data_IF_250063240209
#
_entry.id   IF_250063240209
#
_cell.length_a   1.000
_cell.length_b   1.000
_cell.length_c   1.000
_cell.angle_alpha   90.00
_cell.angle_beta   90.00
_cell.angle_gamma   90.00
#
_symmetry.space_group_name_H-M   'P 1'
#
loop_
_entity.id
_entity.type
_entity.pdbx_description
1 polymer ?
#
# COMPACT_ATOMS: atom_id res chain seq x y z
N UNK A 1 50.03 29.84 -8.34
CA UNK A 1 48.21 29.76 -8.79
C UNK A 1 48.01 28.37 -8.89
N UNK A 2 47.78 27.89 -7.48
CA UNK A 2 46.93 26.29 -7.36
C UNK A 2 46.37 26.48 -6.34
N UNK A 3 45.30 27.80 -6.19
CA UNK A 3 44.24 27.29 -4.88
C UNK A 3 42.86 26.91 -5.25
N UNK A 4 42.83 26.97 -6.00
CA UNK A 4 40.87 26.82 -6.83
C UNK A 4 40.84 25.31 -7.07
N UNK A 5 41.47 24.50 -7.06
CA UNK A 5 40.97 22.72 -7.39
C UNK A 5 40.03 22.55 -6.17
N UNK A 6 40.98 22.68 -4.78
CA UNK A 6 40.29 21.54 -3.83
C UNK A 6 38.75 22.36 -3.37
N UNK A 7 38.72 23.10 -3.73
CA UNK A 7 37.02 23.28 -3.42
C UNK A 7 35.96 23.05 -4.35
N UNK A 8 36.44 22.43 -5.59
CA UNK A 8 35.58 21.90 -6.86
C UNK A 8 35.01 20.71 -6.22
N UNK A 9 36.14 20.28 -6.13
CA UNK A 9 36.39 18.68 -5.64
C UNK A 9 35.39 18.28 -4.32
N UNK A 10 35.24 19.36 -3.44
CA UNK A 10 34.14 18.87 -2.41
C UNK A 10 32.89 18.95 -3.07
N UNK A 11 32.90 19.92 -4.02
CA UNK A 11 30.98 20.19 -4.00
C UNK A 11 30.61 19.19 -5.20
N UNK A 12 31.38 18.29 -5.98
CA UNK A 12 31.45 16.70 -6.45
C UNK A 12 30.87 15.82 -5.38
N UNK A 13 31.40 15.33 -4.30
CA UNK A 13 31.42 14.51 -3.38
C UNK A 13 30.46 14.75 -2.40
N UNK A 14 29.59 15.90 -2.34
CA UNK A 14 28.60 16.13 -1.75
C UNK A 14 27.19 16.04 -2.73
N UNK A 15 27.55 15.90 -4.19
CA UNK A 15 26.13 15.40 -4.57
C UNK A 15 25.86 13.91 -5.21
N UNK A 16 27.50 13.33 -4.89
CA UNK A 16 27.41 11.63 -4.90
C UNK A 16 27.18 11.05 -3.67
N UNK A 17 26.72 11.74 -2.67
CA UNK A 17 26.32 10.92 -1.32
C UNK A 17 24.88 10.07 -1.76
N UNK A 18 24.68 9.00 -1.86
CA UNK A 18 23.56 8.64 -1.98
C UNK A 18 22.33 8.78 -1.04
N UNK A 19 21.30 9.39 -1.66
CA UNK A 19 20.12 9.74 -0.21
C UNK A 19 19.72 8.40 -0.14
N UNK A 20 20.43 7.57 0.96
CA UNK A 20 19.84 6.52 1.72
C UNK A 20 18.25 6.31 1.94
N UNK A 21 17.47 5.23 0.69
CA UNK A 21 16.26 5.73 0.76
C UNK A 21 16.01 4.62 1.92
N UNK A 22 15.39 4.75 3.22
CA UNK A 22 15.44 3.95 4.36
C UNK A 22 14.37 2.52 4.43
N UNK A 23 14.55 1.50 3.41
CA UNK A 23 13.51 0.62 3.22
C UNK A 23 13.29 -0.20 4.44
N UNK A 24 12.21 -0.36 4.64
CA UNK A 24 11.90 -1.40 5.90
C UNK A 24 12.43 -2.57 5.97
N UNK A 25 13.33 -2.83 7.34
CA UNK A 25 14.04 -4.39 7.60
C UNK A 25 13.01 -5.31 8.27
N UNK A 26 13.09 -6.49 7.22
CA UNK A 26 12.34 -7.43 7.89
C UNK A 26 13.26 -8.98 8.53
N UNK A 27 12.65 -9.02 10.00
CA UNK A 27 11.07 -9.20 10.44
C UNK A 27 11.14 -7.98 11.18
N UNK A 28 9.92 -7.42 10.99
CA UNK A 28 9.37 -6.10 11.28
C UNK A 28 8.21 -6.35 12.38
N UNK A 29 8.23 -6.23 13.08
CA UNK A 29 7.27 -6.01 14.56
C UNK A 29 6.66 -4.40 14.64
N UNK A 30 5.42 -4.17 14.41
CA UNK A 30 5.20 -3.22 14.61
C UNK A 30 3.63 -3.69 16.18
N UNK A 31 3.18 -2.03 16.38
CA UNK A 31 2.35 -2.33 17.60
C UNK A 31 1.49 -1.51 16.75
N UNK A 32 -0.14 -2.62 16.63
CA UNK A 32 -1.51 -2.13 16.50
C UNK A 32 -2.15 -1.46 17.37
N UNK A 33 -3.16 -0.61 16.76
CA UNK A 33 -3.70 0.36 17.79
C UNK A 33 -4.54 -0.39 18.62
N UNK A 34 -4.76 -1.59 18.61
CA UNK A 34 -5.51 -2.36 20.04
C UNK A 34 -4.07 -3.04 21.23
N UNK A 35 -3.15 -2.57 20.55
CA UNK A 35 -1.49 -2.80 21.83
C UNK A 35 -1.17 -4.36 21.03
N UNK A 36 -1.47 -5.08 20.25
CA UNK A 36 -0.87 -6.47 19.80
C UNK A 36 0.55 -5.90 19.01
N UNK A 37 1.34 -6.56 19.56
CA UNK A 37 2.70 -6.87 18.77
C UNK A 37 2.39 -7.82 17.29
N UNK A 38 2.67 -7.63 16.34
CA UNK A 38 2.39 -8.16 15.21
C UNK A 38 3.49 -7.92 14.78
N UNK A 39 4.35 -9.37 14.15
CA UNK A 39 5.52 -9.78 13.41
C UNK A 39 5.78 -9.50 11.86
N UNK A 40 5.66 -8.83 11.21
CA UNK A 40 5.78 -9.21 9.75
C UNK A 40 7.22 -9.75 9.33
N UNK A 41 6.74 -10.93 8.26
CA UNK A 41 8.26 -11.74 8.02
C UNK A 41 8.99 -10.95 6.77
N UNK A 42 7.78 -10.57 5.83
CA UNK A 42 8.45 -9.83 4.60
C UNK A 42 7.25 -8.73 4.13
N UNK A 43 7.75 -7.63 3.50
CA UNK A 43 6.92 -6.57 2.76
C UNK A 43 5.28 -7.38 2.48
N UNK A 44 4.11 -7.09 3.28
CA UNK A 44 3.12 -7.28 2.60
C UNK A 44 2.64 -7.23 1.14
N UNK A 45 2.70 -7.95 0.15
CA UNK A 45 2.20 -8.45 -0.96
C UNK A 45 0.45 -8.49 -1.17
N UNK A 46 -0.03 -8.77 -0.34
CA UNK A 46 -1.37 -9.72 -0.73
C UNK A 46 -2.40 -9.31 0.84
N UNK A 47 -2.66 -7.86 0.59
CA UNK A 47 -3.70 -7.10 1.24
C UNK A 47 -4.90 -7.49 1.49
N UNK A 48 -5.64 -7.85 2.40
CA UNK A 48 -7.52 -7.12 2.54
C UNK A 48 -7.49 -5.68 2.96
N UNK A 49 -8.31 -5.38 2.48
CA UNK A 49 -9.04 -3.78 2.87
C UNK A 49 -10.70 -4.24 3.60
N UNK A 50 -10.54 -4.46 4.81
CA UNK A 50 -12.23 -4.53 5.79
C UNK A 50 -12.80 -3.52 4.95
N UNK A 51 -12.16 -2.06 5.69
CA UNK A 51 -12.90 -0.68 5.00
C UNK A 51 -12.29 -0.50 3.70
N UNK A 52 -13.17 -0.38 2.37
CA UNK A 52 -12.59 -0.02 1.07
C UNK A 52 -12.52 1.34 1.01
N UNK A 53 -12.55 1.91 1.81
CA UNK A 53 -12.16 3.52 2.25
C UNK A 53 -10.38 3.66 2.14
N UNK A 54 -10.23 2.81 2.72
CA UNK A 54 -8.31 2.75 3.03
C UNK A 54 -7.64 2.55 1.98
N UNK A 55 -8.27 2.26 1.07
CA UNK A 55 -7.39 2.44 -0.89
C UNK A 55 -7.15 3.78 -0.75
N UNK A 56 -7.87 5.07 0.33
CA UNK A 56 -7.05 6.32 0.28
C UNK A 56 -5.64 6.59 1.07
N UNK A 57 -5.09 5.84 1.93
CA UNK A 57 -4.45 5.29 2.52
C UNK A 57 -3.32 4.61 1.43
N UNK A 58 -3.72 3.39 1.00
CA UNK A 58 -2.58 2.92 0.07
C UNK A 58 -2.73 3.88 -1.28
N UNK A 59 -3.20 4.64 -1.74
CA UNK A 59 -2.99 5.56 -2.61
C UNK A 59 -1.62 6.49 -1.69
N UNK A 60 -1.49 6.81 -0.55
CA UNK A 60 -0.32 7.73 -0.49
C UNK A 60 1.17 6.56 -0.10
N UNK A 61 0.83 5.37 -0.14
CA UNK A 61 2.08 4.24 0.22
C UNK A 61 2.23 3.88 -1.04
N UNK A 62 1.20 3.34 -2.19
CA UNK A 62 1.62 3.06 -3.13
C UNK A 62 0.98 3.66 -4.40
N UNK A 63 1.78 5.00 -4.76
CA UNK A 63 1.60 6.23 -5.42
C UNK A 63 1.15 6.04 -7.09
N UNK A 64 1.49 4.68 -7.84
CA UNK A 64 1.61 4.47 -8.87
C UNK A 64 0.43 3.46 -9.61
N UNK A 65 -0.22 2.91 -7.99
CA UNK A 65 -0.92 1.68 -7.87
C UNK A 65 -1.53 1.07 -6.87
N UNK A 66 -2.76 2.36 -6.47
CA UNK A 66 -3.00 1.56 -4.71
C UNK A 66 -3.56 0.02 -4.61
N UNK A 67 -4.31 -0.26 -5.90
CA UNK A 67 -4.54 -1.46 -5.54
C UNK A 67 -3.89 -2.89 -6.11
N UNK A 68 -2.29 -2.30 -5.98
CA UNK A 68 -1.00 -3.38 -6.78
C UNK A 68 -1.33 -4.44 -5.59
N UNK A 69 -1.28 -4.25 -4.58
CA UNK A 69 -1.35 -5.43 -3.69
C UNK A 69 -2.88 -5.85 -2.99
N UNK A 70 -4.06 -4.91 -3.35
CA UNK A 70 -5.18 -5.69 -2.64
C UNK A 70 -5.49 -6.63 -3.76
N UNK A 71 -6.05 -8.14 -2.65
CA UNK A 71 -6.13 -9.13 -3.25
C UNK A 71 -7.87 -9.29 -2.90
N UNK A 72 -7.93 -8.72 -1.71
CA UNK A 72 -9.95 -8.79 -1.53
C UNK A 72 -10.31 -7.77 -0.99
N UNK A 73 -11.14 -6.79 -0.74
CA UNK A 73 -11.93 -5.52 0.11
C UNK A 73 -13.58 -5.80 -0.23
N UNK A 74 -13.69 -4.41 1.01
CA UNK A 74 -15.12 -4.41 1.07
C UNK A 74 -15.20 -3.22 0.03
N UNK A 75 -15.76 -3.12 -1.23
CA UNK A 75 -15.96 -2.03 -1.70
C UNK A 75 -16.93 -1.21 -1.83
N UNK A 76 -16.99 -0.19 -0.75
CA UNK A 76 -17.82 0.16 -0.29
C UNK A 76 -18.07 1.98 -1.31
N UNK A 77 -16.96 2.40 -2.05
CA UNK A 77 -17.09 3.00 -3.08
C UNK A 77 -18.30 2.66 -4.02
N UNK A 78 -17.94 1.50 -4.67
CA UNK A 78 -18.83 1.32 -5.50
C UNK A 78 -20.27 1.31 -5.38
N UNK A 79 -20.34 0.90 -4.07
CA UNK A 79 -22.41 0.78 -3.27
C UNK A 79 -22.57 2.32 -2.58
N UNK A 80 -21.74 2.96 -2.32
CA UNK A 80 -21.67 4.65 -1.34
C UNK A 80 -21.73 5.96 -2.39
N UNK A 81 -20.93 5.64 -3.15
CA UNK A 81 -19.95 6.94 -3.73
C UNK A 81 -19.86 6.36 -4.89
N UNK A 82 -20.62 6.05 -6.10
CA UNK A 82 -19.89 6.05 -7.39
C UNK A 82 -19.20 6.68 -8.03
N UNK A 83 -19.45 8.26 -7.77
CA UNK A 83 -18.22 9.22 -8.42
C UNK A 83 -17.28 8.75 -8.50
N UNK A 84 -16.37 8.26 -7.00
CA UNK A 84 -15.34 8.14 -6.48
C UNK A 84 -15.03 6.94 -7.21
N UNK A 85 -15.92 5.50 -7.46
CA UNK A 85 -15.64 4.59 -7.71
C UNK A 85 -14.85 4.81 -9.32
N UNK A 86 -15.91 5.22 -9.88
CA UNK A 86 -15.89 5.51 -11.57
C UNK A 86 -14.72 6.60 -11.83
N UNK A 87 -14.33 7.56 -11.28
CA UNK A 87 -12.59 7.78 -11.05
C UNK A 87 -11.62 7.22 -10.42
N UNK A 88 -12.10 5.80 -10.07
CA UNK A 88 -11.20 4.87 -9.66
C UNK A 88 -10.65 3.86 -10.79
N UNK A 89 -11.73 3.89 -11.20
CA UNK A 89 -11.74 2.80 -11.94
C UNK A 89 -11.51 3.55 -13.22
N UNK A 90 -11.57 4.47 -13.93
CA UNK A 90 -10.98 5.26 -15.36
C UNK A 90 -9.61 5.09 -14.51
N UNK A 91 -8.56 5.47 -13.86
CA UNK A 91 -7.66 5.70 -13.71
C UNK A 91 -6.93 3.67 -14.06
N UNK A 92 -7.59 3.00 -12.66
CA UNK A 92 -7.01 1.71 -12.38
C UNK A 92 -7.76 0.55 -12.21
N UNK A 93 -8.39 0.47 -14.35
CA UNK A 93 -9.48 -0.68 -14.92
C UNK A 93 -9.66 -1.58 -13.76
N UNK A 94 -8.16 -2.26 -13.58
CA UNK A 94 -7.88 -3.70 -12.79
C UNK A 94 -8.13 -3.51 -11.58
N UNK A 95 -9.20 -2.75 -10.71
CA UNK A 95 -9.76 -2.71 -9.61
C UNK A 95 -11.08 -3.36 -9.64
N UNK A 96 -11.69 -3.26 -10.79
CA UNK A 96 -12.71 -4.17 -10.83
C UNK A 96 -12.87 -5.67 -10.97
N UNK A 97 -11.46 -6.44 -11.16
CA UNK A 97 -11.46 -7.65 -11.04
C UNK A 97 -11.06 -8.28 -9.57
N UNK A 98 -10.77 -7.12 -8.05
CA UNK A 98 -10.56 -7.65 -7.26
C UNK A 98 -11.53 -8.37 -6.32
N UNK A 99 -11.55 -9.42 -5.93
CA UNK A 99 -12.67 -9.84 -4.98
C UNK A 99 -13.43 -8.88 -3.86
N UNK A 100 -14.40 -8.49 -4.91
CA UNK A 100 -15.52 -7.88 -3.61
C UNK A 100 -15.98 -8.83 -2.31
N UNK A 101 -15.65 -8.81 -1.00
CA UNK A 101 -15.94 -9.47 0.05
C UNK A 101 -17.32 -10.09 0.22
N UNK A 102 -18.08 -8.81 -0.68
CA UNK A 102 -19.70 -8.76 -0.40
C UNK A 102 -20.33 -8.78 0.75
N UNK A 103 -20.15 -8.10 2.04
CA UNK A 103 -20.75 -7.85 3.70
C UNK A 103 -22.39 -8.22 2.97
N UNK A 104 -22.54 -9.04 4.05
CA UNK A 104 -24.05 -9.25 4.03
C UNK A 104 -24.56 -8.39 4.93
N UNK A 105 -25.81 -8.37 5.13
CA UNK A 105 -26.67 -7.31 6.09
C UNK A 105 -26.12 -7.41 7.29
N UNK A 106 -25.92 -8.82 7.49
CA UNK A 106 -25.46 -9.34 8.97
C UNK A 106 -24.22 -8.81 9.18
N UNK A 107 -23.44 -8.62 8.35
CA UNK A 107 -21.61 -7.58 7.96
C UNK A 107 -21.06 -9.46 8.12
N UNK A 108 -21.46 -10.71 7.72
CA UNK A 108 -20.86 -11.76 7.28
C UNK A 108 -20.20 -11.57 6.02
N UNK A 109 -18.93 -12.42 5.54
CA UNK A 109 -18.39 -12.70 4.46
C UNK A 109 -17.75 -13.76 4.20
N UNK A 110 -17.65 -14.25 3.17
CA UNK A 110 -17.64 -15.64 2.77
C UNK A 110 -16.04 -15.84 2.68
N UNK A 111 -15.72 -16.47 4.23
CA UNK A 111 -14.28 -16.44 4.62
C UNK A 111 -13.22 -17.97 3.78
N UNK A 112 -13.55 -18.49 3.00
CA UNK A 112 -13.12 -19.64 2.32
C UNK A 112 -12.74 -18.77 0.93
N UNK A 113 -13.71 -18.00 0.48
CA UNK A 113 -13.33 -17.30 -0.74
C UNK A 113 -12.39 -16.17 -0.37
N UNK A 114 -12.20 -15.53 0.57
CA UNK A 114 -11.27 -14.49 1.29
C UNK A 114 -9.82 -15.32 1.18
N UNK A 115 -9.52 -16.23 2.02
CA UNK A 115 -8.74 -17.39 2.58
C UNK A 115 -8.06 -17.85 1.28
N UNK A 116 -8.87 -18.16 0.04
CA UNK A 116 -8.55 -18.31 -0.95
C UNK A 116 -7.69 -17.73 -1.95
N UNK A 117 -7.27 -16.57 -1.32
CA UNK A 117 -6.94 -15.30 -1.97
C UNK A 117 -5.37 -14.93 -1.25
N UNK A 118 -4.94 -16.24 -0.29
CA UNK A 118 -3.84 -16.50 0.03
C UNK A 118 -3.41 -14.24 0.71
N UNK A 119 -3.87 -14.15 2.05
CA UNK A 119 -3.41 -12.76 2.14
C UNK A 119 -2.37 -12.98 3.10
N UNK A 120 -1.48 -11.88 2.91
CA UNK A 120 -0.43 -11.80 3.71
C UNK A 120 -0.85 -11.37 5.50
#
# INVERSE_FOLDING_TARGET
>A
MARKSVGSFILTALISTPLCSFAAQYPLTVTDLDGRAITLQHEPQRIILQDGRDIMAMALLDRDNPFRRVVAWNNLARKQDINTWKMLQEKWPQSAQILDMGFSDKGNVDLESVISRQPD
#
